data_IF_505948221042
#
_entry.id   IF_505948221042
#
_cell.length_a   1.000
_cell.length_b   1.000
_cell.length_c   1.000
_cell.angle_alpha   90.00
_cell.angle_beta   90.00
_cell.angle_gamma   90.00
#
_symmetry.space_group_name_H-M   'P 1'
#
loop_
_entity.id
_entity.type
_entity.pdbx_description
1 polymer ?
#
# COMPACT_ATOMS: atom_id res chain seq x y z
N UNK A 1 -8.10 -18.95 -7.06
CA UNK A 1 -6.49 -19.48 -7.02
C UNK A 1 -6.51 -19.14 -5.25
N UNK A 2 -5.31 -20.22 -5.36
CA UNK A 2 -5.16 -20.46 -3.67
C UNK A 2 -4.07 -19.24 -2.91
N UNK A 3 -4.60 -18.48 -2.40
CA UNK A 3 -3.71 -17.32 -1.66
C UNK A 3 -2.60 -18.35 -1.07
N UNK A 4 -1.43 -18.25 -1.00
CA UNK A 4 -0.58 -18.55 -0.59
C UNK A 4 0.26 -17.47 0.32
N UNK A 5 -0.67 -16.74 0.88
CA UNK A 5 -0.01 -15.98 2.18
C UNK A 5 -0.38 -16.97 3.23
N UNK A 6 -0.83 -17.95 3.77
CA UNK A 6 -1.01 -18.82 4.52
C UNK A 6 0.26 -19.82 4.89
N UNK A 7 0.83 -20.63 3.56
CA UNK A 7 2.07 -20.89 3.35
C UNK A 7 3.51 -20.30 3.85
N UNK A 8 3.46 -18.99 3.08
CA UNK A 8 4.42 -17.69 3.96
C UNK A 8 4.60 -17.78 5.29
N UNK A 9 3.02 -17.57 5.88
CA UNK A 9 3.05 -17.28 7.23
C UNK A 9 3.69 -18.46 7.86
N UNK A 10 3.16 -19.86 7.20
CA UNK A 10 3.73 -21.16 7.82
C UNK A 10 5.25 -21.38 8.17
N UNK A 11 6.57 -20.63 7.18
CA UNK A 11 7.27 -20.54 8.17
C UNK A 11 8.39 -19.57 8.21
N UNK A 12 7.16 -19.21 9.20
CA UNK A 12 7.34 -17.99 10.52
C UNK A 12 7.92 -19.13 12.07
N UNK A 13 8.69 -19.11 12.39
CA UNK A 13 8.46 -19.49 13.71
C UNK A 13 9.15 -18.48 15.14
N UNK A 14 8.74 -18.72 16.16
CA UNK A 14 9.15 -17.85 17.49
C UNK A 14 7.64 -16.86 17.76
N UNK A 15 6.94 -16.69 18.90
CA UNK A 15 6.28 -16.47 19.97
C UNK A 15 6.54 -14.96 20.16
N UNK A 16 7.63 -14.26 20.51
CA UNK A 16 7.85 -13.18 20.85
C UNK A 16 8.30 -12.40 19.46
N UNK A 17 9.35 -12.71 18.86
CA UNK A 17 9.65 -12.46 17.57
C UNK A 17 9.84 -13.51 16.47
N UNK A 18 9.08 -13.08 15.19
CA UNK A 18 8.83 -13.95 13.92
C UNK A 18 9.93 -13.84 13.62
N UNK A 19 10.52 -15.26 13.35
CA UNK A 19 11.88 -15.11 12.17
C UNK A 19 11.56 -16.34 10.82
N UNK A 20 11.73 -16.21 10.14
CA UNK A 20 11.11 -17.25 8.79
C UNK A 20 12.30 -18.18 8.92
N UNK A 21 12.13 -19.49 8.61
CA UNK A 21 12.97 -20.57 7.97
C UNK A 21 13.77 -20.51 6.69
N UNK A 22 14.75 -19.98 6.70
CA UNK A 22 15.63 -19.97 5.40
C UNK A 22 15.54 -20.79 4.49
N UNK A 23 15.42 -22.02 4.78
CA UNK A 23 15.31 -23.13 4.33
C UNK A 23 14.02 -23.44 3.43
N UNK A 24 13.03 -23.40 3.92
CA UNK A 24 11.74 -23.18 3.39
C UNK A 24 11.98 -22.25 2.45
N UNK A 25 12.21 -21.14 2.74
CA UNK A 25 11.97 -19.97 1.78
C UNK A 25 12.35 -20.16 0.48
N UNK A 26 13.73 -20.62 0.71
CA UNK A 26 14.44 -20.89 -0.34
C UNK A 26 14.05 -21.73 -1.41
N UNK A 27 13.61 -23.17 -0.59
CA UNK A 27 12.84 -23.88 -1.28
C UNK A 27 11.56 -24.20 -1.81
N UNK A 28 10.89 -22.88 -1.53
CA UNK A 28 9.24 -22.46 -1.67
C UNK A 28 9.26 -22.73 -3.45
N UNK A 29 8.30 -23.54 -4.02
CA UNK A 29 7.49 -23.70 -4.65
C UNK A 29 6.79 -22.70 -5.34
N UNK A 30 7.08 -21.98 -6.28
CA UNK A 30 6.46 -20.89 -6.81
C UNK A 30 6.18 -21.36 -8.57
N UNK A 31 4.44 -20.92 -8.71
CA UNK A 31 4.06 -21.25 -10.23
C UNK A 31 4.45 -19.79 -10.71
N UNK A 32 5.41 -20.05 -12.07
CA UNK A 32 5.60 -19.58 -12.93
C UNK A 32 5.05 -19.31 -14.42
N UNK A 33 4.06 -18.74 -14.58
CA UNK A 33 3.52 -18.51 -15.73
C UNK A 33 4.27 -18.34 -17.19
N UNK A 34 3.89 -18.38 -17.97
CA UNK A 34 4.39 -17.62 -19.48
C UNK A 34 4.50 -16.08 -19.41
N UNK A 35 5.63 -15.99 -20.18
CA UNK A 35 6.50 -14.49 -19.85
C UNK A 35 5.39 -13.60 -20.69
N UNK A 36 4.36 -13.72 -21.55
CA UNK A 36 3.45 -13.00 -21.91
C UNK A 36 2.32 -12.15 -21.13
N UNK A 37 1.99 -13.68 -19.87
CA UNK A 37 0.78 -13.67 -18.90
C UNK A 37 1.61 -13.05 -17.72
N UNK A 38 2.80 -12.92 -17.37
CA UNK A 38 3.96 -12.15 -16.36
C UNK A 38 3.38 -10.79 -16.91
N UNK A 39 3.90 -10.66 -18.01
CA UNK A 39 4.13 -9.19 -18.37
C UNK A 39 2.75 -8.53 -18.11
N UNK A 40 1.54 -8.85 -18.50
CA UNK A 40 0.09 -8.66 -17.94
C UNK A 40 0.10 -8.54 -17.21
N UNK A 41 -0.01 -9.55 -16.40
CA UNK A 41 -0.04 -9.17 -14.78
C UNK A 41 0.90 -8.01 -14.00
N UNK A 42 1.83 -7.92 -14.33
CA UNK A 42 2.87 -6.80 -14.11
C UNK A 42 1.87 -5.12 -14.36
N UNK A 43 1.95 -5.18 -15.92
CA UNK A 43 1.10 -4.15 -16.31
C UNK A 43 -0.29 -4.19 -15.40
N UNK A 44 -0.77 -4.58 -15.20
CA UNK A 44 -1.84 -4.47 -14.27
C UNK A 44 -1.82 -4.26 -12.85
N UNK A 45 -1.06 -4.86 -12.13
CA UNK A 45 -0.68 -4.61 -11.05
C UNK A 45 0.42 -3.11 -10.58
N UNK A 46 1.16 -2.67 -11.05
CA UNK A 46 1.86 -1.61 -11.38
C UNK A 46 0.77 -0.51 -11.76
N UNK A 47 -0.22 -0.48 -12.22
CA UNK A 47 -1.39 0.18 -12.57
C UNK A 47 -2.39 0.52 -10.90
N UNK A 48 -2.63 -0.22 -10.79
CA UNK A 48 -3.45 -0.46 -9.54
C UNK A 48 -2.29 -0.26 -7.89
N UNK A 49 -0.87 -0.10 -8.20
CA UNK A 49 0.00 -0.17 -7.10
C UNK A 49 -0.17 1.53 -6.99
N UNK A 50 0.67 1.85 -8.51
CA UNK A 50 0.43 3.34 -8.79
C UNK A 50 -0.43 4.44 -8.20
N UNK A 51 -2.06 3.89 -8.52
CA UNK A 51 -3.07 4.26 -8.34
C UNK A 51 -3.23 4.08 -6.72
N UNK A 52 -3.13 3.37 -6.17
CA UNK A 52 -3.03 3.05 -4.48
C UNK A 52 -2.71 4.07 -3.29
N UNK A 53 -0.88 4.49 -4.30
CA UNK A 53 0.24 4.84 -3.54
C UNK A 53 -0.31 6.53 -3.88
N UNK A 54 -0.64 7.14 -5.08
CA UNK A 54 -1.47 8.73 -4.84
C UNK A 54 -2.68 8.49 -4.68
N UNK A 55 -3.14 7.66 -4.35
CA UNK A 55 -4.47 8.29 -3.17
C UNK A 55 -4.08 8.30 -1.87
N UNK A 56 -3.18 7.33 -1.32
CA UNK A 56 -2.60 6.89 -0.37
C UNK A 56 -1.84 8.28 0.24
N UNK A 57 -1.16 8.90 -0.45
CA UNK A 57 -0.56 10.03 -0.28
C UNK A 57 -1.42 11.66 -0.70
N UNK A 58 -1.88 11.56 -1.47
CA UNK A 58 -2.96 12.62 -2.00
C UNK A 58 -4.22 12.83 -0.95
N UNK A 59 -4.74 12.12 -0.65
CA UNK A 59 -5.75 12.39 0.06
C UNK A 59 -5.69 13.20 1.67
N UNK A 60 -4.28 12.63 2.44
CA UNK A 60 -3.94 13.20 3.32
C UNK A 60 -3.64 14.90 2.90
N UNK A 61 -2.75 14.97 2.01
CA UNK A 61 -2.16 16.20 1.75
C UNK A 61 -3.25 17.19 1.28
N UNK A 62 -4.47 16.99 0.41
CA UNK A 62 -5.68 17.50 -0.37
C UNK A 62 -6.73 18.06 1.42
N UNK A 63 -6.71 16.98 2.16
CA UNK A 63 -7.35 17.32 3.60
C UNK A 63 -6.53 18.33 4.36
N UNK A 64 -5.25 18.66 4.03
CA UNK A 64 -4.90 19.54 4.97
C UNK A 64 -4.73 20.77 4.22
N UNK A 65 -4.56 20.85 2.75
CA UNK A 65 -5.21 21.95 2.29
C UNK A 65 -6.18 22.66 1.97
N UNK A 66 -7.47 21.59 2.58
CA UNK A 66 -8.85 22.15 2.27
C UNK A 66 -9.32 22.75 4.04
N UNK A 67 -8.75 22.40 5.06
CA UNK A 67 -8.37 22.48 6.73
C UNK A 67 -7.73 24.25 6.36
N UNK A 68 -6.68 24.10 5.56
CA UNK A 68 -5.79 25.44 5.73
C UNK A 68 -6.92 26.67 4.73
N UNK A 69 -7.59 26.34 3.98
CA UNK A 69 -8.00 27.16 3.32
C UNK A 69 -9.46 27.39 3.91
N UNK A 70 -10.09 26.82 4.57
CA UNK A 70 -11.44 27.07 5.21
C UNK A 70 -10.77 27.81 6.77
N UNK A 71 -9.56 27.69 7.17
CA UNK A 71 -9.09 28.99 8.44
C UNK A 71 -8.82 29.77 8.03
N UNK A 72 -8.08 29.94 6.77
CA UNK A 72 -8.10 30.77 5.91
C UNK A 72 -9.42 31.80 5.62
N UNK A 73 -10.51 31.45 5.44
CA UNK A 73 -11.90 32.34 4.75
C UNK A 73 -12.23 32.10 6.30
N UNK A 74 -12.51 31.68 7.43
CA UNK A 74 -12.83 31.88 8.88
C UNK A 74 -12.08 32.71 9.14
N UNK A 75 -11.00 33.31 9.55
CA UNK A 75 -10.41 33.92 10.01
C UNK A 75 -11.03 35.55 9.17
N UNK A 76 -10.59 35.56 8.29
CA UNK A 76 -11.55 36.48 7.13
C UNK A 76 -12.74 36.97 7.55
N UNK A 77 -13.66 36.27 7.89
CA UNK A 77 -15.05 36.49 7.98
C UNK A 77 -15.22 37.08 9.35
N UNK A 78 -14.44 36.64 10.12
CA UNK A 78 -14.14 36.92 11.91
C UNK A 78 -13.18 38.52 11.91
N UNK A 79 -12.09 38.83 11.12
CA UNK A 79 -12.15 39.96 10.63
C UNK A 79 -12.68 41.15 10.74
N UNK A 80 -13.90 41.51 12.00
CA UNK A 80 -14.52 42.65 11.63
C UNK A 80 -13.58 43.73 12.12
N UNK A 81 -13.14 44.45 10.90
CA UNK A 81 -12.15 45.96 11.17
C UNK A 81 -13.18 46.60 12.04
N UNK A 82 -12.56 47.51 12.90
CA UNK A 82 -12.98 48.80 13.82
C UNK A 82 -13.28 50.01 12.56
#
# INVERSE_FOLDING_TARGET
MLNKINLIKSFFHGATIQHPNMYEVLHMNILVPPIKTQEYIVSVLDKFSTLATSIKDGLPKEIVLITKQYEYYREQLLDFKK
#
